data_IF_967719732182
#
_entry.id   IF_967719732182
#
_cell.length_a   1.000
_cell.length_b   1.000
_cell.length_c   1.000
_cell.angle_alpha   90.00
_cell.angle_beta   90.00
_cell.angle_gamma   90.00
#
_symmetry.space_group_name_H-M   'P 1'
#
loop_
_entity.id
_entity.type
_entity.pdbx_description
1 polymer ?
#
# COMPACT_ATOMS: atom_id res chain seq x y z
N UNK A 1 -8.21 -25.68 -16.31
CA UNK A 1 -8.64 -24.14 -15.84
C UNK A 1 -7.59 -23.52 -16.99
N UNK A 2 -8.52 -22.53 -18.01
CA UNK A 2 -7.85 -21.53 -19.08
C UNK A 2 -6.97 -20.46 -17.86
N UNK A 3 -5.49 -20.65 -18.19
CA UNK A 3 -5.67 -18.90 -17.87
C UNK A 3 -5.14 -18.19 -18.96
N UNK A 4 -5.69 -17.38 -18.85
CA UNK A 4 -5.58 -15.81 -20.12
C UNK A 4 -4.66 -14.48 -19.46
N UNK A 5 -3.35 -14.72 -20.33
CA UNK A 5 -1.98 -13.56 -19.68
C UNK A 5 -2.69 -12.56 -20.56
N UNK A 6 -2.78 -11.48 -20.35
CA UNK A 6 -2.39 -10.28 -21.34
C UNK A 6 -1.12 -9.60 -20.76
N UNK A 7 -0.38 -8.81 -21.25
CA UNK A 7 0.44 -7.59 -20.92
C UNK A 7 -0.06 -6.00 -21.10
N UNK A 8 -0.24 -5.28 -20.12
CA UNK A 8 -0.83 -4.03 -20.04
C UNK A 8 0.85 -3.28 -20.71
N UNK A 9 0.37 -2.19 -21.58
CA UNK A 9 1.32 -1.55 -22.16
C UNK A 9 1.05 -0.44 -21.80
N UNK A 10 1.70 0.37 -21.20
CA UNK A 10 1.93 2.04 -20.98
C UNK A 10 3.33 2.74 -20.04
N UNK A 11 3.19 3.75 -20.10
CA UNK A 11 3.89 4.84 -19.21
C UNK A 11 3.40 4.30 -17.35
N UNK A 12 4.23 3.93 -17.40
CA UNK A 12 3.17 4.15 -15.22
C UNK A 12 4.41 4.37 -14.33
N UNK A 13 4.28 5.05 -13.44
CA UNK A 13 4.90 5.26 -12.30
C UNK A 13 5.05 4.66 -11.06
N UNK A 14 5.52 4.88 -10.27
CA UNK A 14 5.60 4.38 -9.09
C UNK A 14 4.49 5.80 -7.76
N UNK A 15 3.28 4.86 -7.50
CA UNK A 15 2.30 5.35 -7.03
C UNK A 15 1.14 5.51 -7.77
N UNK A 16 1.26 5.42 -8.99
CA UNK A 16 -0.31 5.35 -9.67
C UNK A 16 -1.04 3.94 -9.67
N UNK A 17 -2.36 4.17 -9.76
CA UNK A 17 -3.38 3.44 -9.47
C UNK A 17 -3.53 2.64 -10.74
N UNK A 18 -3.64 1.59 -11.13
CA UNK A 18 -3.93 0.74 -12.04
C UNK A 18 -5.31 0.20 -12.09
N UNK A 19 -6.51 0.94 -12.49
CA UNK A 19 -8.07 0.44 -12.46
C UNK A 19 -8.21 -0.85 -13.81
N UNK A 20 -8.43 -1.60 -13.94
CA UNK A 20 -8.68 -2.83 -15.38
C UNK A 20 -10.20 -3.69 -14.81
N UNK A 21 -11.01 -4.01 -15.74
CA UNK A 21 -11.62 -4.91 -16.12
C UNK A 21 -11.72 -6.03 -16.81
N UNK A 22 -12.42 -7.23 -17.01
CA UNK A 22 -12.31 -7.79 -18.23
C UNK A 22 -13.63 -7.74 -18.69
N UNK A 23 -14.15 -7.95 -20.08
CA UNK A 23 -14.97 -8.53 -21.17
C UNK A 23 -14.90 -9.60 -21.60
N UNK A 24 -16.06 -10.51 -21.01
CA UNK A 24 -16.46 -11.78 -22.88
C UNK A 24 -17.51 -11.41 -23.48
N UNK A 25 -16.87 -11.63 -24.57
CA UNK A 25 -17.91 -11.24 -25.55
C UNK A 25 -18.08 -12.49 -26.35
N UNK A 26 -18.75 -13.18 -26.56
CA UNK A 26 -19.65 -14.46 -27.70
C UNK A 26 -19.76 -14.13 -28.57
N UNK A 27 -19.45 -14.75 -29.66
CA UNK A 27 -19.36 -14.59 -30.82
C UNK A 27 -20.78 -15.05 -31.70
N UNK A 28 -21.50 -15.61 -30.57
CA UNK A 28 -23.04 -16.87 -30.73
C UNK A 28 -24.50 -15.39 -31.21
N UNK A 29 -25.32 -16.07 -31.81
CA UNK A 29 -26.30 -15.19 -32.12
C UNK A 29 -27.17 -14.47 -31.21
N UNK A 30 -26.48 -15.31 -30.18
CA UNK A 30 -27.64 -14.43 -28.95
C UNK A 30 -26.67 -13.05 -28.09
N UNK A 31 -25.62 -12.97 -28.28
CA UNK A 31 -24.68 -12.01 -27.96
C UNK A 31 -24.76 -11.70 -25.94
N UNK A 32 -23.95 -12.41 -25.57
CA UNK A 32 -23.95 -12.24 -24.14
C UNK A 32 -22.77 -11.63 -23.81
N UNK A 33 -23.37 -10.05 -23.26
CA UNK A 33 -21.83 -9.36 -22.92
C UNK A 33 -21.95 -9.43 -21.44
N UNK A 34 -20.82 -10.09 -20.67
CA UNK A 34 -20.56 -10.12 -19.55
C UNK A 34 -19.31 -9.24 -19.13
N UNK A 35 -19.49 -8.12 -17.93
CA UNK A 35 -18.56 -7.33 -17.60
C UNK A 35 -18.00 -7.95 -16.20
N UNK A 36 -16.49 -7.99 -15.67
CA UNK A 36 -15.80 -8.32 -14.68
C UNK A 36 -16.17 -6.51 -13.50
N UNK A 37 -16.46 -6.91 -12.47
CA UNK A 37 -15.85 -5.67 -11.55
C UNK A 37 -14.54 -4.91 -12.19
N UNK A 38 -14.35 -3.37 -11.44
CA UNK A 38 -13.06 -3.06 -11.60
C UNK A 38 -12.21 -3.54 -10.64
N UNK A 39 -11.16 -3.85 -11.15
CA UNK A 39 -10.26 -4.03 -9.97
C UNK A 39 -9.11 -2.78 -10.39
N UNK A 40 -8.41 -2.75 -8.90
CA UNK A 40 -7.22 -1.71 -8.88
C UNK A 40 -5.85 -2.40 -8.33
N UNK A 41 -4.76 -1.62 -9.11
CA UNK A 41 -3.59 -2.29 -8.86
C UNK A 41 -2.38 -1.08 -8.48
N UNK A 42 -1.89 -0.61 -7.13
CA UNK A 42 -1.23 0.50 -6.77
C UNK A 42 0.18 -0.04 -7.23
N UNK A 43 0.66 0.67 -8.05
CA UNK A 43 1.94 0.35 -8.74
C UNK A 43 2.91 0.77 -7.61
N UNK A 44 4.18 -0.17 -7.68
CA UNK A 44 4.88 0.10 -6.42
C UNK A 44 4.54 -0.43 -5.15
N UNK A 45 3.53 -0.87 -4.85
CA UNK A 45 2.61 -1.32 -3.82
C UNK A 45 2.63 -2.89 -3.92
N UNK A 46 2.99 -3.39 -2.63
CA UNK A 46 2.64 -5.20 -2.43
C UNK A 46 2.65 -5.57 -1.14
N UNK A 47 1.38 -5.81 -0.78
CA UNK A 47 0.38 -5.84 0.16
C UNK A 47 0.13 -7.82 0.00
N UNK A 48 0.85 -8.56 -0.64
CA UNK A 48 0.29 -10.51 -0.58
C UNK A 48 -0.84 -10.40 -0.98
N UNK A 49 -1.76 -9.36 -0.90
CA UNK A 49 -3.32 -10.29 -0.92
C UNK A 49 -3.55 -10.93 -2.15
N UNK A 50 -2.70 -11.21 -3.41
CA UNK A 50 -3.24 -11.58 -4.19
C UNK A 50 -1.70 -12.75 -4.32
N UNK A 51 -1.31 -13.16 -3.59
CA UNK A 51 -0.37 -14.16 -3.47
C UNK A 51 1.33 -13.69 -3.89
N UNK A 52 1.96 -14.40 -4.48
CA UNK A 52 3.26 -14.39 -4.60
C UNK A 52 3.68 -14.39 -5.72
N UNK A 53 3.17 -14.36 -6.87
CA UNK A 53 3.22 -14.15 -8.24
C UNK A 53 4.52 -13.58 -8.48
N UNK A 54 4.53 -12.61 -8.32
CA UNK A 54 6.06 -11.21 -8.34
C UNK A 54 6.99 -11.82 -7.82
N UNK A 55 7.25 -13.04 -6.54
CA UNK A 55 8.17 -13.13 -5.90
C UNK A 55 8.42 -15.04 -5.88
N UNK A 56 9.42 -14.96 -6.10
CA UNK A 56 10.17 -16.11 -6.43
C UNK A 56 10.61 -16.70 -4.94
N UNK A 57 10.07 -18.26 -4.25
CA UNK A 57 10.95 -18.35 -2.96
C UNK A 57 11.09 -19.88 -3.76
N UNK A 58 12.41 -20.08 -2.89
CA UNK A 58 12.71 -21.63 -2.19
C UNK A 58 11.79 -22.12 -1.92
N UNK A 59 11.66 -23.67 -1.93
CA UNK A 59 10.56 -24.68 -1.09
C UNK A 59 11.02 -24.46 0.12
N UNK A 60 10.34 -24.67 1.13
CA UNK A 60 11.00 -24.78 2.58
C UNK A 60 11.24 -23.22 3.36
N UNK A 61 11.39 -22.41 2.69
CA UNK A 61 10.94 -21.10 3.20
C UNK A 61 9.98 -20.00 2.77
N UNK A 62 10.25 -18.63 2.52
CA UNK A 62 9.12 -17.76 2.39
C UNK A 62 7.82 -18.45 1.66
N UNK A 63 6.60 -17.99 2.47
CA UNK A 63 5.37 -17.68 2.01
C UNK A 63 4.23 -17.14 2.66
N UNK A 64 2.86 -16.98 2.24
CA UNK A 64 2.23 -16.51 2.88
C UNK A 64 1.74 -16.81 4.19
N UNK A 65 1.67 -15.81 4.90
CA UNK A 65 1.00 -16.40 6.58
C UNK A 65 -0.32 -14.97 6.72
N UNK A 66 -1.31 -15.46 7.35
CA UNK A 66 -2.64 -15.11 7.94
C UNK A 66 -3.09 -14.66 9.20
N UNK A 67 -2.19 -15.43 9.91
CA UNK A 67 -2.35 -14.90 11.24
C UNK A 67 -1.58 -13.79 11.83
N UNK A 68 -0.90 -13.58 10.99
CA UNK A 68 0.27 -12.44 11.61
C UNK A 68 0.43 -11.40 10.81
N UNK A 69 -0.63 -10.50 10.01
CA UNK A 69 -0.69 -9.50 9.23
C UNK A 69 -0.97 -8.12 9.73
N UNK A 70 -0.15 -7.18 8.80
CA UNK A 70 -0.44 -5.58 9.17
C UNK A 70 -1.56 -5.37 8.63
N UNK A 71 -1.95 -5.50 7.61
CA UNK A 71 -3.22 -5.26 6.84
C UNK A 71 -3.66 -6.08 5.61
N UNK A 72 -5.14 -6.16 5.97
CA UNK A 72 -5.42 -7.23 4.54
C UNK A 72 -5.60 -8.62 5.02
N UNK A 73 -5.28 -9.49 4.63
CA UNK A 73 -5.61 -11.20 4.70
C UNK A 73 -4.32 -11.82 4.47
N UNK A 74 -3.17 -11.23 3.83
CA UNK A 74 -2.17 -12.35 3.80
C UNK A 74 -0.90 -11.53 4.39
N UNK A 75 0.57 -11.45 5.16
CA UNK A 75 1.65 -10.84 4.74
C UNK A 75 2.51 -12.19 4.10
N UNK A 76 3.84 -12.23 4.45
CA UNK A 76 4.87 -12.37 4.46
C UNK A 76 5.61 -12.69 5.53
N UNK A 77 5.90 -14.26 5.72
CA UNK A 77 6.72 -15.04 6.48
C UNK A 77 7.49 -16.32 6.35
N UNK A 78 9.00 -15.89 6.57
CA UNK A 78 10.44 -16.84 6.33
C UNK A 78 9.38 -18.67 6.28
N UNK A 79 9.13 -18.97 7.80
CA UNK A 79 8.95 -20.15 7.81
C UNK A 79 7.43 -20.17 7.75
N UNK A 80 6.14 -20.29 6.93
CA UNK A 80 5.10 -20.17 6.85
C UNK A 80 4.29 -21.09 7.76
N UNK A 81 3.31 -21.08 8.87
CA UNK A 81 2.65 -21.94 9.53
C UNK A 81 2.64 -21.71 11.16
N UNK A 82 1.42 -21.95 11.66
CA UNK A 82 0.94 -21.69 12.59
C UNK A 82 2.50 -22.22 13.90
N UNK A 83 2.42 -21.73 14.75
CA UNK A 83 3.46 -21.40 15.73
C UNK A 83 4.84 -22.24 15.06
N UNK A 84 4.98 -22.03 14.06
CA UNK A 84 6.74 -22.66 13.67
C UNK A 84 7.07 -21.36 13.89
N UNK A 85 8.93 -21.74 14.02
CA UNK A 85 9.96 -21.32 14.21
C UNK A 85 10.82 -21.63 12.86
N UNK A 86 11.66 -20.33 12.68
CA UNK A 86 12.65 -20.72 11.38
C UNK A 86 13.76 -21.49 11.91
N UNK A 87 13.75 -22.06 11.08
CA UNK A 87 14.59 -23.45 10.50
C UNK A 87 16.31 -23.37 11.19
N UNK A 88 16.85 -23.81 12.33
CA UNK A 88 18.33 -24.00 12.46
C UNK A 88 19.19 -23.99 11.40
N UNK A 89 20.25 -23.49 10.98
CA UNK A 89 20.82 -23.86 9.99
C UNK A 89 21.06 -23.37 8.67
N UNK A 90 20.17 -22.47 8.47
CA UNK A 90 19.64 -22.49 7.29
C UNK A 90 19.42 -20.92 6.64
N UNK A 91 19.35 -20.91 5.50
CA UNK A 91 19.19 -19.44 4.60
C UNK A 91 18.07 -19.67 3.12
N UNK A 92 17.23 -18.72 4.02
CA UNK A 92 16.05 -18.81 2.99
C UNK A 92 15.46 -17.67 3.38
N UNK A 93 15.29 -17.53 1.43
CA UNK A 93 15.35 -16.10 0.37
C UNK A 93 13.99 -16.10 -0.05
N UNK A 94 13.55 -14.72 -0.34
CA UNK A 94 12.26 -15.06 -1.74
C UNK A 94 13.08 -13.23 -2.17
N UNK A 95 13.03 -13.80 -3.16
CA UNK A 95 13.63 -12.41 -5.18
C UNK A 95 12.46 -12.18 -5.74
N UNK A 96 12.40 -10.35 -5.87
CA UNK A 96 11.59 -10.27 -7.08
C UNK A 96 11.48 -11.15 -7.81
N UNK A 97 10.63 -11.26 -8.85
CA UNK A 97 11.13 -12.27 -10.41
C UNK A 97 11.07 -11.11 -11.48
N UNK A 98 10.83 -10.10 -11.23
CA UNK A 98 10.49 -8.70 -12.78
C UNK A 98 11.47 -7.64 -11.58
N UNK A 99 12.82 -7.14 -12.03
CA UNK A 99 13.36 -6.14 -11.99
C UNK A 99 12.34 -4.56 -11.90
N UNK A 100 12.66 -3.58 -10.93
CA UNK A 100 12.03 -2.73 -11.19
C UNK A 100 12.94 -1.50 -11.86
N UNK A 101 12.28 -1.08 -12.85
CA UNK A 101 12.99 0.13 -13.58
C UNK A 101 13.22 1.85 -12.67
N UNK A 102 13.99 1.68 -12.04
CA UNK A 102 14.40 3.05 -11.59
C UNK A 102 14.90 4.17 -12.23
N UNK A 103 15.28 3.47 -13.19
CA UNK A 103 16.18 4.37 -14.26
C UNK A 103 15.61 5.92 -14.24
N UNK A 104 14.51 6.20 -14.32
CA UNK A 104 13.93 7.79 -14.14
C UNK A 104 13.89 8.12 -12.72
N UNK A 105 13.96 7.64 -11.98
CA UNK A 105 13.94 8.18 -10.48
C UNK A 105 15.68 8.89 -9.85
N UNK A 106 15.47 10.38 -9.89
CA UNK A 106 16.50 10.54 -9.08
C UNK A 106 16.81 10.24 -7.52
N UNK A 107 15.74 9.31 -6.34
CA UNK A 107 15.89 9.64 -5.10
C UNK A 107 14.82 8.44 -5.28
N UNK A 108 15.21 7.29 -4.02
CA UNK A 108 13.76 6.39 -4.08
C UNK A 108 13.63 5.89 -2.48
N UNK A 109 12.66 5.40 -2.34
CA UNK A 109 13.23 4.56 -1.16
C UNK A 109 12.08 3.50 -0.73
N UNK A 110 12.78 2.44 -0.69
CA UNK A 110 11.98 1.09 0.01
C UNK A 110 11.52 1.13 1.70
N UNK A 111 10.03 0.96 1.71
CA UNK A 111 9.38 1.10 2.73
C UNK A 111 8.83 0.07 3.00
N UNK A 112 8.98 -0.97 3.95
CA UNK A 112 7.84 -1.52 4.53
C UNK A 112 7.89 -2.10 6.19
N UNK A 113 6.26 -2.77 6.37
CA UNK A 113 6.06 -2.96 7.36
C UNK A 113 6.67 -4.30 8.05
N UNK A 114 7.24 -4.33 9.02
CA UNK A 114 7.68 -5.93 9.54
C UNK A 114 7.90 -5.57 10.93
N UNK A 115 7.82 -7.11 11.71
CA UNK A 115 8.38 -7.62 12.67
C UNK A 115 9.42 -8.72 12.67
N UNK A 116 10.01 -8.69 13.52
CA UNK A 116 10.64 -9.78 13.72
C UNK A 116 11.46 -10.31 14.74
N UNK A 117 12.00 -11.29 15.41
CA UNK A 117 12.27 -11.94 16.12
C UNK A 117 13.33 -13.10 16.23
N UNK A 118 14.56 -12.88 16.29
CA UNK A 118 15.54 -12.93 15.69
C UNK A 118 16.82 -13.86 17.09
N UNK A 119 17.01 -14.84 17.25
CA UNK A 119 18.05 -15.41 17.96
C UNK A 119 19.57 -14.83 18.11
N UNK A 120 20.43 -14.80 19.22
CA UNK A 120 21.80 -14.23 18.91
C UNK A 120 22.18 -15.31 18.04
N UNK A 121 23.27 -14.43 16.78
CA UNK A 121 23.97 -15.18 15.70
C UNK A 121 22.84 -15.35 14.47
N UNK A 122 21.70 -14.90 14.48
CA UNK A 122 20.38 -14.71 13.49
C UNK A 122 20.69 -13.72 12.93
N UNK A 123 20.23 -13.51 11.42
CA UNK A 123 20.44 -11.50 11.03
C UNK A 123 19.45 -12.19 9.28
N UNK A 124 18.56 -11.38 9.46
CA UNK A 124 17.94 -10.45 8.56
C UNK A 124 18.36 -9.33 7.51
N UNK A 125 18.33 -10.00 6.28
CA UNK A 125 18.80 -9.32 5.40
C UNK A 125 17.90 -8.24 3.98
N UNK A 126 17.86 -7.30 3.73
CA UNK A 126 17.55 -6.43 2.85
C UNK A 126 18.33 -6.25 2.15
N UNK A 127 18.11 -6.77 0.32
CA UNK A 127 19.21 -6.50 -0.35
C UNK A 127 18.52 -6.10 -2.22
N UNK A 128 19.53 -5.70 -2.34
CA UNK A 128 19.54 -5.22 -3.52
C UNK A 128 20.34 -5.64 -5.13
N UNK A 129 19.43 -5.70 -5.94
CA UNK A 129 20.75 -6.55 -6.77
C UNK A 129 20.74 -5.90 -8.60
N UNK A 130 21.31 -4.87 -9.01
CA UNK A 130 21.46 -4.51 -10.52
C UNK A 130 22.01 -5.43 -11.91
N UNK A 131 22.30 -6.58 -11.50
CA UNK A 131 22.59 -7.65 -12.21
C UNK A 131 22.02 -8.68 -12.74
N UNK A 132 20.65 -8.96 -12.36
CA UNK A 132 20.01 -9.96 -12.14
C UNK A 132 19.89 -11.04 -11.59
N UNK A 133 20.32 -10.31 -10.05
CA UNK A 133 20.65 -11.41 -9.48
C UNK A 133 21.64 -12.34 -9.00
N UNK A 134 22.80 -11.84 -10.29
CA UNK A 134 24.57 -12.21 -9.68
C UNK A 134 25.06 -12.04 -9.16
N UNK A 135 24.86 -10.57 -8.22
CA UNK A 135 25.62 -10.27 -7.05
C UNK A 135 24.56 -8.81 -6.64
N UNK A 136 24.34 -9.07 -5.10
CA UNK A 136 23.65 -8.61 -3.90
C UNK A 136 24.26 -7.68 -3.33
N UNK A 137 23.86 -6.42 -2.58
CA UNK A 137 24.04 -5.54 -1.58
C UNK A 137 23.54 -5.35 -0.35
N UNK A 138 23.82 -5.19 0.62
CA UNK A 138 22.93 -5.12 1.78
C UNK A 138 22.20 -3.15 1.46
N UNK A 139 20.24 -3.14 1.22
CA UNK A 139 20.31 -1.90 2.02
C UNK A 139 20.72 -1.63 3.56
N UNK A 140 20.85 -2.00 4.64
CA UNK A 140 21.26 -1.20 5.84
C UNK A 140 22.47 -2.93 6.08
N UNK A 141 23.19 -2.36 7.41
CA UNK A 141 23.18 -3.04 8.43
C UNK A 141 22.41 -4.52 8.95
N UNK A 142 22.60 -5.81 8.88
CA UNK A 142 21.80 -6.63 9.17
C UNK A 142 20.86 -6.52 10.40
N UNK A 143 19.64 -7.26 9.81
CA UNK A 143 18.53 -7.02 11.24
C UNK A 143 19.27 -7.93 12.51
N UNK A 144 18.89 -7.34 13.49
CA UNK A 144 19.26 -8.86 14.63
C UNK A 144 18.37 -8.45 15.74
N UNK A 145 18.46 -9.03 16.65
CA UNK A 145 17.38 -9.29 18.12
C UNK A 145 16.19 -9.19 17.60
N UNK A 146 15.12 -8.35 18.56
CA UNK A 146 13.71 -9.06 18.49
C UNK A 146 12.80 -8.13 18.80
N UNK A 147 11.79 -7.26 17.30
CA UNK A 147 10.78 -6.70 17.39
C UNK A 147 9.54 -7.12 17.16
N UNK A 148 9.06 -7.27 18.32
CA UNK A 148 7.48 -8.32 18.56
C UNK A 148 6.35 -7.46 18.25
N UNK A 149 6.59 -6.04 17.56
CA UNK A 149 5.51 -5.55 17.28
C UNK A 149 5.79 -4.40 15.29
N UNK A 150 4.77 -4.56 14.62
CA UNK A 150 5.10 -4.06 13.30
C UNK A 150 5.51 -2.49 13.83
N UNK A 151 6.32 -2.41 12.89
CA UNK A 151 6.89 -1.19 12.69
C UNK A 151 7.28 -1.13 10.92
N UNK A 152 7.31 0.17 10.36
CA UNK A 152 7.61 0.59 9.38
C UNK A 152 9.12 0.67 9.47
N UNK A 153 10.25 0.20 8.44
CA UNK A 153 11.37 0.83 8.16
C UNK A 153 11.56 0.67 6.71
N UNK A 154 12.47 2.03 6.62
CA UNK A 154 12.64 2.35 5.48
C UNK A 154 14.38 2.04 4.71
N UNK A 155 14.52 1.74 3.61
CA UNK A 155 15.80 1.58 3.17
C UNK A 155 15.93 2.36 2.09
N UNK A 156 16.92 2.99 2.07
CA UNK A 156 17.62 3.98 0.82
C UNK A 156 17.79 3.24 -0.95
N UNK A 157 17.24 3.36 -1.36
CA UNK A 157 17.88 2.93 -2.99
C UNK A 157 18.32 4.15 -3.77
N UNK A 158 18.79 4.82 -3.73
CA UNK A 158 19.26 6.47 -4.00
C UNK A 158 20.20 5.73 -4.70
N UNK A 159 21.44 4.69 -4.52
CA UNK A 159 22.64 4.23 -5.57
C UNK A 159 22.00 3.05 -6.71
N UNK A 160 20.76 2.94 -6.42
CA UNK A 160 20.21 1.81 -7.40
C UNK A 160 18.94 2.98 -8.29
N UNK A 161 18.92 4.23 -8.34
CA UNK A 161 18.02 5.32 -9.52
C UNK A 161 19.10 5.76 -10.33
N UNK A 162 18.40 6.18 -11.55
CA UNK A 162 19.08 6.50 -12.46
C UNK A 162 19.51 6.27 -12.95
N UNK A 163 20.34 6.37 -14.68
CA UNK A 163 20.20 6.30 -16.07
C UNK A 163 21.19 4.35 -16.19
N UNK A 164 20.35 3.50 -16.55
CA UNK A 164 21.39 1.91 -16.09
C UNK A 164 20.53 1.05 -14.85
N UNK A 165 20.16 1.88 -14.26
CA UNK A 165 19.33 1.09 -13.22
C UNK A 165 17.49 0.44 -13.90
N UNK A 166 17.52 0.26 -14.97
CA UNK A 166 15.94 -0.25 -15.59
C UNK A 166 15.80 -1.51 -15.00
N UNK A 167 16.84 -2.43 -14.45
CA UNK A 167 16.39 -3.43 -13.71
C UNK A 167 16.93 -4.00 -12.67
N UNK A 168 16.17 -3.37 -11.52
CA UNK A 168 16.65 -3.47 -10.13
C UNK A 168 16.13 -4.45 -9.29
N UNK A 169 16.40 -6.05 -9.38
CA UNK A 169 15.78 -6.84 -7.81
C UNK A 169 16.24 -6.35 -6.59
N UNK A 170 15.07 -6.97 -6.30
CA UNK A 170 15.23 -7.07 -4.24
C UNK A 170 15.06 -8.05 -3.61
N UNK A 171 15.40 -8.43 -2.52
CA UNK A 171 15.40 -10.04 -1.58
C UNK A 171 15.50 -9.51 -0.37
N UNK A 172 14.83 -10.38 0.19
CA UNK A 172 14.76 -10.70 1.89
C UNK A 172 15.41 -12.02 2.02
N UNK A 173 16.75 -12.08 3.08
CA UNK A 173 17.15 -13.27 3.43
C UNK A 173 17.38 -13.24 4.81
N UNK A 174 16.89 -14.68 5.49
CA UNK A 174 16.90 -14.48 6.47
C UNK A 174 18.15 -15.97 6.89
N UNK A 175 19.50 -15.51 7.75
CA UNK A 175 20.05 -16.54 7.79
C UNK A 175 20.06 -17.09 9.29
N UNK A 176 20.18 -18.15 9.62
CA UNK A 176 20.11 -18.98 11.13
C UNK A 176 21.63 -19.79 11.30
N UNK A 177 21.77 -19.75 12.67
CA UNK A 177 22.93 -20.73 12.80
C UNK A 177 22.34 -22.04 13.41
N UNK A 178 22.97 -22.80 13.91
CA UNK A 178 22.67 -23.83 14.83
C UNK A 178 21.64 -24.03 15.64
N UNK A 179 21.13 -22.97 16.15
CA UNK A 179 20.06 -22.70 17.60
C UNK A 179 18.34 -22.48 17.19
N UNK A 180 17.40 -23.13 17.36
CA UNK A 180 16.24 -22.98 17.13
C UNK A 180 15.96 -21.88 17.98
N UNK A 181 15.45 -20.57 16.79
CA UNK A 181 14.95 -19.69 17.74
C UNK A 181 13.83 -18.73 16.88
N UNK A 182 13.18 -18.57 17.71
CA UNK A 182 12.14 -16.63 17.17
C UNK A 182 11.07 -17.47 16.60
N UNK A 183 9.87 -16.83 16.39
CA UNK A 183 9.22 -16.59 15.20
C UNK A 183 9.14 -16.39 13.91
N UNK A 184 10.75 -15.37 13.64
CA UNK A 184 11.06 -14.97 12.65
C UNK A 184 11.02 -13.83 12.04
N UNK A 185 10.73 -13.82 10.52
CA UNK A 185 10.41 -12.42 10.06
C UNK A 185 9.48 -12.59 9.36
N UNK A 186 8.14 -11.47 9.33
CA UNK A 186 6.94 -11.24 8.65
C UNK A 186 7.73 -9.32 8.53
N UNK A 187 7.18 -9.78 6.66
CA UNK A 187 6.96 -8.21 5.86
C UNK A 187 5.79 -8.39 5.27
N UNK A 188 5.14 -7.09 5.46
CA UNK A 188 3.99 -6.59 4.82
C UNK A 188 3.78 -5.30 4.33
N UNK A 189 2.89 -4.70 3.19
CA UNK A 189 2.82 -3.72 2.97
C UNK A 189 4.04 -2.98 2.49
N UNK A 190 4.72 -3.62 1.65
CA UNK A 190 6.10 -2.91 0.78
C UNK A 190 5.81 -2.09 -0.28
N UNK A 191 6.00 -0.91 -0.30
CA UNK A 191 5.71 0.40 -1.05
C UNK A 191 7.58 0.63 -1.81
N UNK A 192 7.06 1.08 -2.96
CA UNK A 192 8.91 1.90 -3.34
C UNK A 192 8.33 3.72 -3.96
N UNK A 193 8.47 4.20 -2.68
CA UNK A 193 8.65 5.83 -2.47
C UNK A 193 9.16 6.38 -3.35
N UNK A 194 8.98 7.00 -4.54
CA UNK A 194 10.11 7.86 -5.19
C UNK A 194 10.04 9.16 -4.38
N UNK A 195 11.07 9.76 -4.13
CA UNK A 195 11.29 11.53 -3.59
C UNK A 195 11.87 11.93 -4.77
N UNK A 196 10.30 12.62 -5.92
CA UNK A 196 11.21 13.57 -6.48
C UNK A 196 11.57 14.80 -5.93
N UNK A 197 12.82 15.15 -6.10
CA UNK A 197 13.47 16.27 -6.05
C UNK A 197 12.87 17.25 -6.76
N UNK A 198 12.05 18.00 -6.42
CA UNK A 198 11.50 18.99 -6.92
C UNK A 198 12.72 20.41 -7.85
N UNK A 199 12.94 19.50 -9.11
CA UNK A 199 13.88 20.75 -9.94
C UNK A 199 13.18 20.58 -11.42
N UNK A 200 11.83 21.40 -11.33
CA UNK A 200 11.20 21.82 -12.58
C UNK A 200 9.47 21.82 -12.02
N UNK A 201 9.35 23.01 -12.02
CA UNK A 201 8.21 23.55 -11.97
C UNK A 201 7.06 22.26 -11.48
N UNK A 202 6.27 23.12 -9.89
CA UNK A 202 5.00 22.47 -9.98
C UNK A 202 4.24 22.32 -10.76
N UNK A 203 3.98 21.03 -11.59
CA UNK A 203 2.81 20.78 -11.92
C UNK A 203 2.79 19.58 -10.31
N UNK A 204 1.61 20.55 -9.50
CA UNK A 204 1.13 19.89 -9.03
C UNK A 204 0.12 18.68 -9.57
N UNK A 205 0.81 17.28 -9.16
CA UNK A 205 -0.21 16.54 -9.69
C UNK A 205 -1.79 16.27 -9.47
N UNK A 206 -2.16 16.60 -10.30
CA UNK A 206 -3.90 16.90 -10.34
C UNK A 206 -4.66 16.28 -10.43
N UNK A 207 -5.15 15.52 -9.61
CA UNK A 207 -5.93 13.95 -9.38
C UNK A 207 -6.57 13.91 -10.83
N UNK A 208 -7.17 12.52 -11.38
CA UNK A 208 -8.06 12.60 -12.54
C UNK A 208 -9.19 12.23 -12.56
N UNK A 209 -9.57 12.42 -11.34
CA UNK A 209 -10.86 11.97 -10.96
C UNK A 209 -11.40 12.88 -9.11
N UNK A 210 -12.81 12.71 -9.29
CA UNK A 210 -12.98 13.53 -7.59
C UNK A 210 -12.95 11.73 -6.92
N UNK A 211 -12.19 11.87 -5.91
CA UNK A 211 -12.49 10.79 -4.65
C UNK A 211 -12.88 11.51 -3.24
N UNK A 212 -13.26 10.55 -2.83
CA UNK A 212 -13.67 10.99 -1.25
C UNK A 212 -13.07 9.45 -0.75
N UNK A 213 -11.59 9.66 0.13
CA UNK A 213 -10.91 8.58 0.98
C UNK A 213 -11.66 8.16 2.26
N UNK A 214 -11.21 6.98 3.15
CA UNK A 214 -11.63 6.60 4.33
C UNK A 214 -11.48 7.86 5.35
N UNK A 215 -12.10 8.24 6.07
CA UNK A 215 -11.41 9.12 7.05
C UNK A 215 -10.87 8.32 8.30
N UNK A 216 -9.62 8.80 9.05
CA UNK A 216 -8.73 8.11 9.35
C UNK A 216 -8.25 8.71 10.87
N UNK A 217 -8.20 8.37 11.87
CA UNK A 217 -8.74 7.41 12.46
C UNK A 217 -10.31 7.37 12.16
N UNK A 218 -10.85 6.06 11.51
CA UNK A 218 -11.95 5.86 11.95
C UNK A 218 -12.33 4.28 12.56
N UNK A 219 -13.24 3.98 13.51
CA UNK A 219 -13.52 5.00 14.75
C UNK A 219 -12.90 6.10 14.87
N UNK A 220 -12.97 6.65 16.02
CA UNK A 220 -11.88 8.83 16.52
C UNK A 220 -12.79 8.38 17.38
N UNK A 221 -11.81 9.36 18.54
CA UNK A 221 -12.63 9.16 20.16
C UNK A 221 -11.97 11.17 20.28
N UNK A 222 -11.26 12.01 19.35
CA UNK A 222 -11.44 13.13 19.46
C UNK A 222 -10.85 14.29 17.97
N UNK A 223 -10.16 13.28 17.53
CA UNK A 223 -10.33 13.98 16.02
C UNK A 223 -10.51 13.21 14.84
N UNK A 224 -10.82 13.20 13.69
CA UNK A 224 -10.44 12.08 12.07
C UNK A 224 -9.65 13.53 11.18
N UNK A 225 -9.15 13.12 10.35
CA UNK A 225 -9.41 13.54 9.19
C UNK A 225 -9.82 13.02 8.04
N UNK A 226 -10.44 13.78 7.05
CA UNK A 226 -11.03 13.51 5.44
C UNK A 226 -9.98 13.71 4.27
N UNK A 227 -9.80 13.14 3.45
CA UNK A 227 -9.47 13.18 2.64
C UNK A 227 -9.80 13.31 1.38
N UNK A 228 -9.70 13.96 0.18
CA UNK A 228 -10.68 13.77 -1.03
C UNK A 228 -9.53 14.55 -1.90
N UNK A 229 -9.64 14.18 -3.37
CA UNK A 229 -8.90 14.68 -4.40
C UNK A 229 -10.21 15.32 -5.40
N UNK A 230 -9.61 16.61 -6.21
CA UNK A 230 -10.51 17.43 -7.24
C UNK A 230 -9.21 16.93 -8.22
N UNK A 231 -10.22 17.13 -9.68
CA UNK A 231 -9.22 16.96 -10.65
C UNK A 231 -9.22 18.15 -11.36
N UNK A 232 -9.91 19.27 -11.31
CA UNK A 232 -10.08 20.59 -11.59
C UNK A 232 -10.45 21.48 -10.35
N UNK A 233 -10.25 23.02 -9.86
CA UNK A 233 -11.25 23.55 -9.59
C UNK A 233 -12.25 23.67 -9.90
N UNK A 234 -13.23 22.98 -8.84
CA UNK A 234 -14.40 22.74 -8.74
C UNK A 234 -15.24 23.54 -7.41
N UNK A 235 -16.55 23.71 -7.28
CA UNK A 235 -17.14 24.12 -5.99
C UNK A 235 -17.86 22.96 -5.26
N UNK A 236 -16.58 22.83 -4.46
CA UNK A 236 -17.19 21.71 -3.44
C UNK A 236 -18.00 21.72 -2.12
N UNK A 237 -18.65 20.66 -1.19
CA UNK A 237 -19.21 20.80 0.37
C UNK A 237 -19.31 19.24 0.80
N UNK A 238 -18.31 19.46 2.00
CA UNK A 238 -17.98 18.15 2.59
C UNK A 238 -18.74 18.91 4.14
N UNK A 239 -19.85 17.80 4.01
CA UNK A 239 -20.70 17.41 5.01
C UNK A 239 -20.76 16.47 6.18
N UNK A 240 -21.04 16.76 7.04
CA UNK A 240 -21.36 15.44 8.31
C UNK A 240 -22.50 15.60 8.31
N UNK A 241 -23.42 13.79 8.39
CA UNK A 241 -25.20 13.94 8.59
C UNK A 241 -24.96 12.75 9.76
N UNK A 242 -25.80 12.96 10.22
CA UNK A 242 -26.23 11.98 11.38
C UNK A 242 -27.23 10.78 10.24
N UNK A 243 -28.03 9.57 10.95
CA UNK A 243 -28.32 8.67 10.79
C UNK A 243 -29.86 9.17 9.92
N UNK A 244 -30.44 10.25 10.25
CA UNK A 244 -31.91 10.67 9.48
C UNK A 244 -31.11 11.30 8.03
N UNK A 245 -29.91 11.82 7.75
CA UNK A 245 -29.38 12.48 6.80
C UNK A 245 -29.82 13.92 7.54
N UNK A 246 -29.45 14.75 8.82
CA UNK A 246 -29.71 15.74 8.88
C UNK A 246 -28.30 16.01 9.46
N UNK A 247 -27.96 17.38 8.48
CA UNK A 247 -26.39 17.63 8.75
C UNK A 247 -26.27 18.40 9.73
N UNK A 248 -24.98 17.65 10.70
CA UNK A 248 -24.35 18.08 11.98
C UNK A 248 -23.46 19.16 11.76
N UNK A 249 -22.59 19.14 11.01
CA UNK A 249 -21.58 20.19 10.22
C UNK A 249 -20.96 20.15 8.87
N UNK A 250 -20.65 21.54 8.62
CA UNK A 250 -19.70 21.76 7.37
C UNK A 250 -18.41 21.92 7.82
N UNK A 251 -17.51 21.17 7.05
CA UNK A 251 -15.92 20.92 7.65
C UNK A 251 -15.66 21.64 6.13
N UNK A 252 -16.09 22.06 4.87
CA UNK A 252 -15.63 22.62 4.05
C UNK A 252 -17.23 23.19 2.97
N UNK A 253 -16.62 24.17 2.40
CA UNK A 253 -17.69 24.83 1.64
C UNK A 253 -17.28 25.94 1.01
N UNK A 254 -16.66 25.86 -0.56
CA UNK A 254 -16.22 27.11 -1.71
C UNK A 254 -15.89 26.58 -2.86
N UNK A 255 -15.07 26.87 -3.30
CA UNK A 255 -14.47 26.90 -4.23
C UNK A 255 -13.32 26.14 -3.97
N UNK A 256 -12.71 24.99 -4.66
CA UNK A 256 -11.24 24.63 -4.04
C UNK A 256 -10.56 24.20 -5.58
N UNK A 257 -9.19 24.77 -4.88
CA UNK A 257 -8.15 24.38 -6.25
C UNK A 257 -8.47 22.61 -6.12
N UNK A 258 -7.92 22.32 -7.97
CA UNK A 258 -7.33 21.09 -8.09
C UNK A 258 -6.15 20.68 -6.90
N UNK A 259 -6.17 19.35 -6.81
CA UNK A 259 -5.06 18.57 -6.47
C UNK A 259 -5.68 17.87 -4.84
N UNK A 260 -5.22 17.19 -4.00
CA UNK A 260 -5.24 16.13 -2.78
C UNK A 260 -5.86 17.08 -1.92
N UNK A 261 -6.74 17.38 -1.00
CA UNK A 261 -6.99 18.01 -0.06
C UNK A 261 -7.25 17.04 1.65
N UNK A 262 -6.50 17.51 2.75
CA UNK A 262 -6.75 17.11 4.03
C UNK A 262 -7.44 17.83 4.75
N UNK A 263 -8.60 17.38 5.61
CA UNK A 263 -9.36 18.78 6.34
C UNK A 263 -9.22 17.88 7.56
N UNK A 264 -9.56 18.85 9.01
CA UNK A 264 -9.53 17.81 10.32
C UNK A 264 -10.75 18.23 10.57
N UNK A 265 -11.20 17.25 11.37
CA UNK A 265 -12.67 17.34 12.41
C UNK A 265 -12.45 17.14 14.02
N UNK A 266 -12.80 17.81 14.66
CA UNK A 266 -12.45 17.33 15.90
C UNK A 266 -14.19 17.05 16.69
N UNK A 267 -15.02 16.36 15.70
CA UNK A 267 -16.25 15.58 16.58
C UNK A 267 -17.68 17.38 16.83
N UNK A 268 -17.34 18.33 16.40
CA UNK A 268 -17.79 19.28 16.97
C UNK A 268 -19.22 19.73 15.93
N UNK A 269 -20.61 19.93 16.43
CA UNK A 269 -21.58 20.65 15.60
C UNK A 269 -21.39 22.06 15.23
N UNK A 270 -22.42 22.63 14.19
CA UNK A 270 -22.21 24.12 13.64
C UNK A 270 -22.07 24.77 15.16
N UNK A 271 -22.87 24.54 16.36
CA UNK A 271 -22.65 25.27 17.28
C UNK A 271 -21.49 25.90 18.33
N UNK A 272 -20.87 24.36 18.22
CA UNK A 272 -19.55 23.85 18.77
C UNK A 272 -19.88 23.42 19.59
N UNK A 273 -20.90 22.52 19.96
CA UNK A 273 -21.19 21.20 20.76
C UNK A 273 -20.82 19.85 20.44
N UNK A 274 -19.86 18.94 20.99
CA UNK A 274 -19.81 17.12 21.01
C UNK A 274 -20.44 16.98 20.41
N UNK A 275 -20.51 16.74 19.46
CA UNK A 275 -21.51 15.54 18.47
C UNK A 275 -21.65 14.37 19.41
N UNK A 276 -22.59 13.48 19.61
CA UNK A 276 -22.76 12.63 20.41
C UNK A 276 -21.47 11.23 20.07
N UNK A 277 -21.85 10.40 20.44
CA UNK A 277 -21.14 9.19 19.90
C UNK A 277 -21.93 8.02 19.17
N UNK A 278 -21.82 7.72 18.29
CA UNK A 278 -22.80 7.19 17.34
C UNK A 278 -21.97 7.22 15.92
N UNK A 279 -22.88 6.39 14.98
CA UNK A 279 -22.74 6.47 13.40
C UNK A 279 -23.18 7.64 12.39
N UNK A 280 -22.58 8.40 12.08
CA UNK A 280 -22.42 9.06 10.80
C UNK A 280 -22.03 8.97 9.35
N UNK A 281 -22.46 9.76 8.69
CA UNK A 281 -22.09 10.05 7.03
C UNK A 281 -21.29 11.64 7.07
N UNK A 282 -20.60 11.10 6.30
CA UNK A 282 -19.61 12.46 5.49
C UNK A 282 -19.83 12.48 4.34
N UNK A 283 -20.40 13.22 3.33
CA UNK A 283 -20.71 13.69 2.13
C UNK A 283 -20.41 14.74 1.88
N UNK A 284 -19.22 14.62 0.46
CA UNK A 284 -18.61 15.28 -0.59
C UNK A 284 -19.61 16.04 -1.41
N UNK A 285 -19.81 16.88 -1.67
CA UNK A 285 -20.95 17.24 -2.40
C UNK A 285 -20.08 17.86 -3.96
N UNK A 286 -20.07 17.73 -4.78
CA UNK A 286 -19.37 18.12 -6.04
C UNK A 286 -20.52 18.67 -7.53
N UNK A 287 -20.09 19.11 -8.18
CA UNK A 287 -20.91 19.22 -9.59
C UNK A 287 -21.10 18.12 -10.19
N UNK A 288 -20.33 16.76 -9.71
CA UNK A 288 -21.04 15.68 -10.67
C UNK A 288 -21.58 14.41 -9.74
N UNK A 289 -21.60 15.14 -8.58
CA UNK A 289 -22.77 14.25 -7.63
C UNK A 289 -22.11 13.97 -6.01
N UNK A 290 -22.82 13.87 -5.40
CA UNK A 290 -22.44 13.80 -4.22
C UNK A 290 -21.91 11.87 -4.13
N UNK A 291 -20.55 11.77 -2.69
CA UNK A 291 -20.37 10.90 -2.36
C UNK A 291 -20.26 11.01 -1.23
N UNK A 292 -20.61 9.48 -0.53
CA UNK A 292 -20.81 9.15 1.01
C UNK A 292 -19.97 8.15 1.55
N UNK A 293 -19.82 8.70 2.76
CA UNK A 293 -19.08 7.54 3.13
C UNK A 293 -19.50 7.18 4.94
N UNK A 294 -19.34 6.44 5.96
CA UNK A 294 -19.65 6.18 6.74
C UNK A 294 -18.36 6.54 7.74
N UNK A 295 -18.67 7.37 8.63
CA UNK A 295 -18.22 7.40 10.01
C UNK A 295 -18.53 6.91 11.39
N UNK A 296 -17.84 6.48 12.18
CA UNK A 296 -18.38 6.08 13.63
C UNK A 296 -17.49 6.90 14.59
N UNK A 297 -17.92 7.90 15.71
CA UNK A 297 -17.44 8.86 16.70
C UNK A 297 -17.65 8.13 18.00
N UNK A 298 -16.40 7.59 18.56
CA UNK A 298 -16.58 6.86 19.85
C UNK A 298 -16.24 8.25 21.01
N UNK A 299 -16.80 8.62 22.19
CA UNK A 299 -16.16 9.12 23.15
C UNK A 299 -16.68 8.68 24.75
#
# INVERSE_FOLDING_TARGET
MDTFGGRIRGQFNYGDVLKYQFAINERSALSLRGMSPIYEMNLGFEGFEFGLDAWQTKPGGWGLEKQRVRTGQNAIHESPGQGVNYPADAEVIITLREGLDLSRLSQATLSLWHFFAFGEGDYGYVEASRDSGQTWSALSEPLTGSVLKYYQAEFSLDELTGPGNDNVLLRFRLRSDASINGPGWFIDDISILPIRTAVGREEEMIPDEVMLFDAYPNPFNAQTQFQYSLPVEMTIRLSIMNTLGQEVAVIENGVTPAGVHTIRWDGRDRLGHAAPTGLYFYRLQTPNGPMVKKLTLLR
#
